data_IF_577173409115
#
_entry.id   IF_577173409115
#
_cell.length_a   1.000
_cell.length_b   1.000
_cell.length_c   1.000
_cell.angle_alpha   90.00
_cell.angle_beta   90.00
_cell.angle_gamma   90.00
#
_symmetry.space_group_name_H-M   'P 1'
#
loop_
_entity.id
_entity.type
_entity.pdbx_description
1 polymer ?
#
# COMPACT_ATOMS: atom_id res chain seq x y z
N UNK A 1 1.68 -12.74 8.91
CA UNK A 1 1.94 -11.44 9.59
C UNK A 1 2.62 -9.95 8.13
N UNK A 2 1.76 -9.17 8.30
CA UNK A 2 2.35 -8.26 7.25
C UNK A 2 3.61 -7.71 7.67
N UNK A 3 4.46 -7.71 7.36
CA UNK A 3 5.53 -6.21 7.47
C UNK A 3 5.45 -5.37 6.71
N UNK A 4 6.15 -4.00 6.90
CA UNK A 4 6.59 -2.91 6.68
C UNK A 4 7.14 -3.25 5.34
N UNK A 5 8.31 -4.12 5.40
CA UNK A 5 9.25 -4.23 4.51
C UNK A 5 8.23 -4.78 3.26
N UNK A 6 7.28 -5.65 3.15
CA UNK A 6 6.66 -6.08 2.17
C UNK A 6 6.17 -5.06 1.21
N UNK A 7 5.34 -4.00 2.13
CA UNK A 7 4.98 -2.93 1.40
C UNK A 7 5.87 -2.14 1.03
N UNK A 8 6.92 -2.05 0.99
CA UNK A 8 7.85 -1.27 0.87
C UNK A 8 8.38 -2.36 -0.64
N UNK A 9 8.49 -3.70 -0.62
CA UNK A 9 8.53 -4.24 -1.90
C UNK A 9 7.63 -3.98 -2.95
N UNK A 10 6.19 -4.05 -2.61
CA UNK A 10 5.70 -3.59 -3.44
C UNK A 10 5.56 -2.27 -3.83
N UNK A 11 5.92 -1.33 -3.51
CA UNK A 11 6.06 0.33 -3.24
C UNK A 11 7.03 0.37 -4.60
N UNK A 12 8.36 -0.57 -4.46
CA UNK A 12 9.39 -0.38 -5.25
C UNK A 12 9.14 -0.48 -6.26
N UNK A 13 7.76 -2.17 -6.67
CA UNK A 13 7.71 -2.56 -8.16
C UNK A 13 7.13 -1.32 -8.52
N UNK A 14 6.77 -0.17 -8.07
CA UNK A 14 5.66 0.47 -8.91
C UNK A 14 6.73 2.10 -9.29
N UNK A 15 6.68 2.22 -10.94
CA UNK A 15 7.41 3.21 -11.30
C UNK A 15 7.06 4.32 -10.54
N UNK A 16 6.39 4.60 -10.36
CA UNK A 16 5.47 5.73 -9.25
C UNK A 16 6.92 6.30 -8.41
N UNK A 17 7.08 5.28 -7.68
CA UNK A 17 7.95 5.42 -6.18
C UNK A 17 9.18 5.01 -6.48
N UNK A 18 9.61 4.52 -7.74
CA UNK A 18 10.55 3.74 -8.04
C UNK A 18 11.82 4.30 -7.47
N UNK A 19 12.98 4.26 -6.88
CA UNK A 19 13.91 5.08 -6.21
C UNK A 19 13.45 5.72 -5.10
N UNK A 20 12.81 6.19 -4.35
CA UNK A 20 12.23 7.09 -3.23
C UNK A 20 11.78 5.38 -2.51
N UNK A 21 11.31 5.38 -2.42
CA UNK A 21 11.05 4.17 -1.28
C UNK A 21 12.12 3.90 0.02
N UNK A 22 13.06 3.76 -0.67
CA UNK A 22 14.40 3.89 0.33
C UNK A 22 14.67 4.63 1.24
N UNK A 23 13.81 6.14 0.90
CA UNK A 23 14.25 7.23 1.61
C UNK A 23 12.90 7.76 2.32
N UNK A 24 11.85 7.03 1.78
CA UNK A 24 10.69 7.05 2.35
C UNK A 24 10.68 6.27 4.41
N UNK A 25 10.37 7.37 5.29
CA UNK A 25 9.71 7.41 6.35
C UNK A 25 8.21 6.20 6.02
N UNK A 26 8.37 5.46 7.46
CA UNK A 26 6.69 4.56 7.53
C UNK A 26 5.40 5.80 7.68
N UNK A 27 5.77 6.80 7.94
CA UNK A 27 4.64 7.97 8.11
C UNK A 27 4.64 8.94 7.16
N UNK A 28 5.92 9.01 6.16
CA UNK A 28 5.49 9.92 4.72
C UNK A 28 4.22 9.79 4.34
N UNK A 29 3.76 10.91 3.78
CA UNK A 29 2.60 10.67 2.68
C UNK A 29 3.81 10.28 1.22
N UNK A 30 2.85 9.42 0.61
CA UNK A 30 3.35 9.05 -0.64
C UNK A 30 2.80 9.69 -1.80
N UNK A 31 1.32 10.17 -1.83
CA UNK A 31 1.41 11.44 -2.63
C UNK A 31 1.89 12.65 -2.55
N UNK A 32 2.53 13.06 -1.67
CA UNK A 32 3.23 13.76 -1.67
C UNK A 32 4.87 13.90 -2.00
N UNK A 33 4.91 12.48 -2.01
CA UNK A 33 6.27 11.92 -2.64
C UNK A 33 6.11 11.26 -4.00
N UNK A 34 4.96 11.91 -5.08
CA UNK A 34 5.00 11.48 -6.20
C UNK A 34 4.14 10.07 -6.68
N UNK A 35 3.51 9.65 -5.33
CA UNK A 35 2.27 8.52 -5.82
C UNK A 35 0.51 8.93 -6.26
N UNK A 36 0.84 9.62 -7.53
CA UNK A 36 -0.28 9.77 -8.17
C UNK A 36 -2.03 8.74 -8.25
N UNK A 37 -2.91 9.13 -8.71
CA UNK A 37 -3.69 8.20 -8.93
C UNK A 37 -3.56 6.79 -9.58
N UNK A 38 -2.85 6.68 -10.92
CA UNK A 38 -2.59 5.84 -11.64
C UNK A 38 -1.84 4.44 -10.80
N UNK A 39 -0.37 4.93 -9.70
CA UNK A 39 -0.04 4.64 -8.79
C UNK A 39 -0.71 3.70 -7.38
N UNK A 40 -1.18 4.71 -7.19
CA UNK A 40 -2.57 4.11 -5.91
C UNK A 40 -3.21 3.07 -6.63
N UNK A 41 -3.89 2.95 -7.57
CA UNK A 41 -4.38 2.09 -8.44
C UNK A 41 -3.71 0.84 -8.61
N UNK A 42 -2.34 0.68 -9.39
CA UNK A 42 -1.62 -0.06 -9.33
C UNK A 42 -0.90 -0.77 -7.98
N UNK A 43 -0.67 0.03 -6.91
CA UNK A 43 -0.65 -0.23 -5.47
C UNK A 43 -1.60 -1.50 -5.08
N UNK A 44 -2.77 -0.77 -5.12
CA UNK A 44 -3.74 -1.46 -4.34
C UNK A 44 -3.99 -2.96 -5.52
N UNK A 45 -3.78 -3.12 -6.69
CA UNK A 45 -3.97 -4.27 -7.38
C UNK A 45 -2.49 -5.32 -6.85
N UNK A 46 -1.62 -4.84 -7.04
CA UNK A 46 -0.12 -5.47 -6.45
C UNK A 46 -0.41 -5.79 -4.44
N UNK A 47 -1.16 -5.25 -4.08
CA UNK A 47 -1.53 -5.60 -2.90
C UNK A 47 -2.77 -7.25 -2.67
N UNK A 48 -3.39 -6.59 -3.34
CA UNK A 48 -4.60 -7.39 -3.73
C UNK A 48 -3.76 -8.90 -4.17
N UNK A 49 -3.08 -8.88 -5.08
CA UNK A 49 -2.51 -10.05 -5.47
C UNK A 49 -1.59 -10.38 -4.80
N UNK A 50 -0.58 -10.05 -3.72
CA UNK A 50 0.68 -10.34 -3.43
C UNK A 50 -0.08 -11.37 -1.86
N UNK A 51 -1.18 -10.27 -1.42
CA UNK A 51 -1.25 -10.72 0.03
C UNK A 51 -2.92 -11.80 -0.55
N UNK A 52 -2.95 -11.69 -1.99
CA UNK A 52 -4.37 -12.79 -1.87
C UNK A 52 -5.48 -11.92 -0.93
N UNK A 53 -6.03 -10.73 -1.30
CA UNK A 53 -7.09 -9.76 -0.56
C UNK A 53 -8.09 -9.02 -1.95
N UNK A 54 -8.77 -8.51 -1.08
CA UNK A 54 -9.87 -7.65 -1.81
C UNK A 54 -9.73 -6.35 -1.22
N UNK A 55 -9.67 -5.12 -1.96
CA UNK A 55 -10.24 -3.35 -1.43
C UNK A 55 -11.13 -3.84 -1.16
N UNK A 56 -12.25 -3.71 -0.45
CA UNK A 56 -13.31 -2.66 -0.29
C UNK A 56 -13.50 -1.28 -0.60
N UNK A 57 -14.73 -0.87 -1.53
CA UNK A 57 -14.68 0.79 -1.66
C UNK A 57 -14.40 1.30 -0.60
N UNK A 58 -15.20 1.22 0.96
CA UNK A 58 -14.58 1.75 1.77
C UNK A 58 -13.62 2.22 2.08
N UNK A 59 -12.58 1.10 1.75
CA UNK A 59 -11.24 1.06 2.08
C UNK A 59 -10.32 2.05 0.80
N UNK A 60 -11.16 2.26 -0.41
CA UNK A 60 -10.32 2.53 -1.76
C UNK A 60 -9.71 4.19 -1.58
N UNK A 61 -10.27 4.66 -0.34
CA UNK A 61 -9.65 6.60 -0.04
C UNK A 61 -8.37 6.19 -0.22
N UNK A 62 -7.87 7.80 -0.92
CA UNK A 62 -6.91 8.56 -0.28
C UNK A 62 -6.12 7.98 0.77
N UNK A 63 -6.79 8.33 1.71
CA UNK A 63 -6.15 8.13 2.97
C UNK A 63 -5.70 6.69 3.34
N UNK A 64 -6.17 5.63 3.00
CA UNK A 64 -5.64 4.37 2.69
C UNK A 64 -4.55 4.26 2.53
N UNK A 65 -3.87 4.68 1.42
CA UNK A 65 -2.86 4.80 0.37
C UNK A 65 -1.72 5.78 0.63
N UNK A 66 -2.34 6.36 1.88
CA UNK A 66 -1.54 8.07 2.28
C UNK A 66 -0.21 7.44 2.64
N UNK A 67 -0.17 6.25 3.71
CA UNK A 67 1.34 6.34 4.32
C UNK A 67 1.76 4.98 4.28
N UNK A 68 2.81 4.17 4.24
CA UNK A 68 3.29 3.10 4.35
C UNK A 68 3.07 2.17 6.01
N UNK A 69 2.47 2.71 6.94
CA UNK A 69 2.32 2.64 8.17
C UNK A 69 1.05 2.20 7.96
N UNK A 70 -0.44 3.01 7.18
CA UNK A 70 -1.64 3.03 7.07
C UNK A 70 -1.75 1.42 6.21
N UNK A 71 -1.01 1.56 5.36
CA UNK A 71 -1.26 0.48 3.72
C UNK A 71 -1.12 -1.06 4.80
N UNK A 72 -0.01 -0.94 5.72
CA UNK A 72 0.76 -2.26 6.10
C UNK A 72 -1.32 -2.49 7.24
N UNK A 73 -1.35 -1.54 7.97
CA UNK A 73 -2.51 -1.58 9.27
C UNK A 73 -3.71 -2.47 8.25
N UNK A 74 -4.24 -1.89 7.01
CA UNK A 74 -5.09 -1.79 6.22
C UNK A 74 -4.99 -3.05 5.91
N UNK A 75 -4.20 -3.63 4.90
CA UNK A 75 -3.87 -4.86 4.53
C UNK A 75 -3.99 -6.24 5.61
N UNK A 76 -3.35 -5.70 6.48
CA UNK A 76 -3.51 -6.53 7.77
C UNK A 76 -4.84 -6.92 8.34
N UNK A 77 -5.44 -6.03 8.41
CA UNK A 77 -7.12 -5.81 8.95
C UNK A 77 -7.49 -6.66 8.03
N UNK A 78 -7.93 -6.34 6.80
CA UNK A 78 -8.30 -7.23 5.36
C UNK A 78 -7.72 -8.74 5.37
N UNK A 79 -6.81 -9.33 5.64
CA UNK A 79 -6.26 -10.48 5.88
C UNK A 79 -6.86 -10.99 6.96
N UNK A 80 -7.20 -10.53 7.80
CA UNK A 80 -7.89 -11.02 8.98
C UNK A 80 -9.26 -11.33 8.50
N UNK A 81 -10.02 -10.13 8.35
CA UNK A 81 -11.37 -10.46 7.93
C UNK A 81 -12.10 -11.44 6.70
N UNK A 82 -10.68 -11.87 5.51
CA UNK A 82 -11.20 -12.89 4.78
C UNK A 82 -11.00 -14.06 5.55
N UNK A 83 -10.07 -14.07 6.23
CA UNK A 83 -9.95 -15.40 7.08
C UNK A 83 -10.68 -16.27 7.72
N UNK A 84 -11.51 -15.29 8.26
CA UNK A 84 -12.75 -15.42 9.33
C UNK A 84 -13.81 -16.25 8.43
#
# INVERSE_FOLDING_TARGET
MVEISDIRDVLKSLESLKGVVDTLADDDDLFEKGLDSFGSVQLMLALEERFDIEFPDSALGRRSFSTIRIIRDTVAGLRQQEAA
#
